data_IF_435399830583
#
_entry.id   IF_435399830583
#
_cell.length_a   1.000
_cell.length_b   1.000
_cell.length_c   1.000
_cell.angle_alpha   90.00
_cell.angle_beta   90.00
_cell.angle_gamma   90.00
#
_symmetry.space_group_name_H-M   'P 1'
#
loop_
_entity.id
_entity.type
_entity.pdbx_description
1 polymer ?
#
# COMPACT_ATOMS: atom_id res chain seq x y z
N UNK A 1 -23.30 5.02 51.64
CA UNK A 1 -22.05 5.79 52.04
C UNK A 1 -21.19 5.15 52.32
N UNK A 2 -20.26 4.74 51.19
CA UNK A 2 -18.76 4.12 51.85
C UNK A 2 -17.60 4.18 50.31
N UNK A 3 -17.25 5.06 50.33
CA UNK A 3 -16.21 5.37 49.48
C UNK A 3 -14.75 4.36 49.30
N UNK A 4 -13.94 4.26 48.15
CA UNK A 4 -12.73 3.99 48.60
C UNK A 4 -12.06 2.54 48.91
N UNK A 5 -12.09 1.63 47.59
CA UNK A 5 -11.35 1.42 47.13
C UNK A 5 -11.06 1.35 45.86
N UNK A 6 -11.10 1.79 45.27
CA UNK A 6 -10.59 2.38 43.50
C UNK A 6 -9.16 1.53 43.17
N UNK A 7 -8.37 0.58 43.43
CA UNK A 7 -7.10 -0.26 43.49
C UNK A 7 -6.29 0.90 42.21
N UNK A 8 -5.49 2.18 42.77
CA UNK A 8 -4.29 2.56 42.11
C UNK A 8 -3.87 2.13 41.27
N UNK A 9 -3.95 0.55 40.57
CA UNK A 9 -2.71 -0.25 39.86
C UNK A 9 -3.56 -0.22 38.38
N UNK A 10 -4.64 0.91 38.00
CA UNK A 10 -5.40 0.82 36.75
C UNK A 10 -4.79 2.35 36.63
N UNK A 11 -3.80 3.06 36.88
CA UNK A 11 -2.82 4.56 36.54
C UNK A 11 -1.92 4.50 35.36
N UNK A 12 -1.29 3.03 35.40
CA UNK A 12 -0.21 3.48 35.08
C UNK A 12 0.20 2.49 33.40
N UNK A 13 -1.25 2.48 32.72
CA UNK A 13 -1.62 2.23 31.46
C UNK A 13 -0.70 2.52 30.41
N UNK A 14 0.78 1.91 30.14
CA UNK A 14 1.41 2.34 29.38
C UNK A 14 1.22 3.20 28.58
N UNK A 15 1.57 4.98 28.05
CA UNK A 15 1.62 5.35 27.24
C UNK A 15 1.86 5.21 25.55
N UNK A 16 0.92 4.69 25.24
CA UNK A 16 0.81 3.82 23.83
C UNK A 16 0.89 5.12 22.57
N UNK A 17 1.93 5.11 22.13
CA UNK A 17 2.07 6.24 20.73
C UNK A 17 0.37 6.24 20.09
N UNK A 18 0.10 7.05 20.10
CA UNK A 18 -1.38 6.94 18.63
C UNK A 18 -1.41 7.19 17.60
N UNK A 19 -1.86 6.74 16.49
CA UNK A 19 -1.67 6.53 15.02
C UNK A 19 -2.72 8.20 15.21
N UNK A 20 -2.68 9.24 14.74
CA UNK A 20 -3.46 10.69 14.51
C UNK A 20 -3.99 10.40 13.36
N UNK A 21 -5.14 10.66 13.21
CA UNK A 21 -5.79 11.23 11.95
C UNK A 21 -5.91 12.06 11.58
N UNK A 22 -5.34 13.31 12.40
CA UNK A 22 -4.67 14.63 11.45
C UNK A 22 -3.40 14.08 10.39
N UNK A 23 -2.41 13.57 10.94
CA UNK A 23 -1.61 13.26 10.53
C UNK A 23 -1.66 12.24 8.87
N UNK A 24 -2.83 11.33 9.34
CA UNK A 24 -2.78 10.14 7.98
C UNK A 24 -3.88 11.42 7.04
N UNK A 25 -4.77 12.41 7.61
CA UNK A 25 -5.06 13.45 6.29
C UNK A 25 -3.88 14.25 5.80
N UNK A 26 -2.61 14.78 6.36
CA UNK A 26 -1.95 15.63 5.67
C UNK A 26 -0.75 14.63 5.42
N UNK A 27 -0.99 13.12 5.01
CA UNK A 27 -0.51 12.40 4.04
C UNK A 27 -0.79 12.61 2.78
N UNK A 28 -2.51 12.82 2.36
CA UNK A 28 -2.86 13.42 1.33
C UNK A 28 -2.60 14.75 1.04
N UNK A 29 -1.24 15.38 1.29
CA UNK A 29 -0.84 16.71 1.37
C UNK A 29 -0.29 16.65 -0.04
N UNK A 30 0.05 15.44 -0.65
CA UNK A 30 1.04 14.88 -1.80
C UNK A 30 0.07 15.49 -2.71
N UNK A 31 -1.57 15.08 -2.67
CA UNK A 31 -1.95 15.37 -3.99
C UNK A 31 -1.88 17.38 -4.55
N UNK A 32 -2.30 18.19 -3.52
CA UNK A 32 -1.89 19.46 -4.35
C UNK A 32 -0.58 19.66 -4.28
N UNK A 33 0.30 19.15 -3.95
CA UNK A 33 1.94 18.83 -4.50
C UNK A 33 2.58 18.41 -5.76
N UNK A 34 1.64 17.38 -6.09
CA UNK A 34 2.23 17.05 -7.18
C UNK A 34 1.26 18.01 -8.48
N UNK A 35 -0.43 18.30 -7.88
CA UNK A 35 -1.18 19.25 -9.00
C UNK A 35 0.30 20.49 -9.13
N UNK A 36 0.52 21.41 -8.17
CA UNK A 36 1.33 22.09 -8.25
C UNK A 36 2.46 21.86 -8.95
N UNK A 37 2.97 20.86 -8.70
CA UNK A 37 4.64 20.21 -9.41
C UNK A 37 4.18 20.55 -10.95
N UNK A 38 3.03 19.66 -11.11
CA UNK A 38 2.91 19.63 -12.71
C UNK A 38 2.44 20.82 -13.56
N UNK A 39 1.30 21.81 -13.06
CA UNK A 39 1.34 23.58 -13.07
C UNK A 39 2.84 23.70 -13.45
N UNK A 40 3.41 23.79 -12.38
CA UNK A 40 4.71 24.47 -12.84
C UNK A 40 5.82 23.81 -13.81
N UNK A 41 5.50 22.51 -13.86
CA UNK A 41 5.97 21.91 -14.54
C UNK A 41 5.70 22.53 -16.09
N UNK A 42 4.88 22.66 -16.25
CA UNK A 42 3.79 23.05 -18.29
C UNK A 42 4.89 24.42 -18.01
N UNK A 43 4.32 25.43 -17.03
CA UNK A 43 4.53 26.63 -17.36
C UNK A 43 5.67 27.28 -17.29
N UNK A 44 6.47 26.81 -16.08
CA UNK A 44 8.18 27.25 -15.99
C UNK A 44 8.98 26.84 -16.52
N UNK A 45 8.77 25.27 -16.44
CA UNK A 45 9.72 23.87 -16.44
C UNK A 45 9.70 23.51 -17.79
N UNK A 46 8.94 24.19 -18.89
CA UNK A 46 8.75 24.04 -20.46
C UNK A 46 8.90 21.89 -20.30
N UNK A 47 8.05 21.29 -19.50
CA UNK A 47 7.55 20.13 -19.47
C UNK A 47 8.89 19.05 -19.01
N UNK A 48 9.91 19.44 -18.59
CA UNK A 48 10.94 18.89 -17.55
C UNK A 48 11.28 17.55 -16.90
N UNK A 49 10.18 17.90 -16.32
CA UNK A 49 9.40 16.83 -15.15
C UNK A 49 9.17 15.61 -15.90
N UNK A 50 7.80 15.90 -16.75
CA UNK A 50 6.87 15.24 -18.05
C UNK A 50 8.58 14.53 -18.55
N UNK A 51 9.46 15.00 -18.82
CA UNK A 51 10.61 14.64 -19.98
C UNK A 51 11.46 13.63 -19.38
N UNK A 52 11.73 13.81 -18.15
CA UNK A 52 13.09 13.24 -17.18
C UNK A 52 12.41 12.30 -16.40
N UNK A 53 11.42 12.59 -15.77
CA UNK A 53 10.41 11.47 -14.92
C UNK A 53 10.30 10.01 -15.60
N UNK A 54 10.13 9.01 -14.97
CA UNK A 54 9.66 7.66 -15.34
C UNK A 54 8.56 7.71 -16.11
N UNK A 55 8.54 7.18 -17.71
CA UNK A 55 7.04 7.10 -18.47
C UNK A 55 6.37 5.73 -18.65
N UNK A 56 7.47 4.63 -18.15
CA UNK A 56 7.54 2.90 -18.93
C UNK A 56 7.63 2.44 -17.90
N UNK A 57 6.81 1.55 -17.55
CA UNK A 57 6.64 0.15 -16.66
C UNK A 57 8.47 -0.34 -16.17
N UNK A 58 9.66 -0.30 -16.74
CA UNK A 58 11.04 0.05 -16.64
C UNK A 58 11.88 0.40 -15.83
N UNK A 59 11.06 1.83 -15.74
CA UNK A 59 12.02 2.92 -14.80
C UNK A 59 11.29 3.36 -13.68
N UNK A 60 10.34 2.46 -13.91
CA UNK A 60 8.82 2.30 -12.10
C UNK A 60 10.03 1.25 -11.63
N UNK A 61 10.90 0.70 -12.04
CA UNK A 61 12.09 -0.06 -10.68
C UNK A 61 12.28 1.11 -9.84
N UNK A 62 13.07 2.18 -9.78
CA UNK A 62 13.13 3.25 -8.95
C UNK A 62 12.01 3.54 -8.10
N UNK A 63 10.11 3.63 -8.58
CA UNK A 63 9.27 3.36 -8.35
C UNK A 63 9.16 2.14 -7.27
N UNK A 64 9.63 1.13 -7.45
CA UNK A 64 9.02 0.16 -6.70
C UNK A 64 10.32 0.04 -5.37
N UNK A 65 10.93 0.43 -5.75
CA UNK A 65 11.99 0.45 -4.44
C UNK A 65 12.02 1.76 -3.49
N UNK A 66 11.12 2.58 -3.71
CA UNK A 66 11.11 3.54 -3.39
C UNK A 66 9.77 3.10 -2.77
N UNK A 67 8.53 3.10 -3.60
CA UNK A 67 7.05 2.89 -2.81
C UNK A 67 7.21 1.55 -3.50
N UNK A 68 6.12 0.71 -2.54
CA UNK A 68 5.54 -0.73 -3.24
C UNK A 68 6.01 -1.87 -2.25
N UNK A 69 7.45 -2.53 -2.77
CA UNK A 69 8.48 -3.06 -2.18
C UNK A 69 8.63 -2.95 -0.50
N UNK A 70 9.08 -1.84 -0.44
CA UNK A 70 9.81 -1.62 0.86
C UNK A 70 8.73 -1.72 1.97
N UNK A 71 7.37 -1.80 1.72
CA UNK A 71 6.27 -2.14 2.86
C UNK A 71 5.40 -3.35 2.52
N UNK A 72 5.74 -3.53 1.58
CA UNK A 72 5.11 -5.25 1.08
C UNK A 72 6.23 -6.20 2.49
N UNK A 73 7.65 -5.81 2.39
CA UNK A 73 9.21 -6.10 3.09
C UNK A 73 8.62 -6.05 4.43
N UNK A 74 8.44 -4.98 4.97
CA UNK A 74 8.01 -4.56 6.50
C UNK A 74 6.81 -5.06 6.73
N UNK A 75 5.42 -4.90 6.05
CA UNK A 75 4.38 -6.11 6.42
C UNK A 75 4.56 -7.88 7.34
N UNK A 76 5.49 -8.28 5.95
CA UNK A 76 6.37 -9.62 6.26
C UNK A 76 7.25 -9.87 7.17
N UNK A 77 8.29 -8.38 7.43
CA UNK A 77 8.98 -8.57 8.26
C UNK A 77 8.45 -8.42 9.60
N UNK A 78 7.11 -8.01 9.96
CA UNK A 78 6.90 -7.56 11.02
C UNK A 78 5.79 -9.20 11.72
N UNK A 79 5.27 -9.53 10.55
CA UNK A 79 4.66 -10.76 10.37
C UNK A 79 5.39 -12.19 10.70
N UNK A 80 6.55 -11.96 10.08
CA UNK A 80 7.61 -13.36 10.49
C UNK A 80 8.99 -13.29 11.48
N UNK A 81 8.68 -11.83 12.03
CA UNK A 81 10.00 -11.75 13.25
C UNK A 81 9.24 -11.81 14.40
N UNK A 82 7.75 -11.93 14.69
CA UNK A 82 6.90 -11.87 15.78
C UNK A 82 6.38 -13.37 15.66
N UNK A 83 7.03 -14.21 16.63
CA UNK A 83 6.70 -15.49 16.97
C UNK A 83 4.72 -15.74 17.00
N UNK A 84 4.35 -14.94 17.96
CA UNK A 84 3.53 -15.34 18.28
C UNK A 84 1.85 -14.71 17.22
N UNK A 85 2.48 -14.48 16.35
CA UNK A 85 1.73 -13.87 15.20
C UNK A 85 1.58 -14.75 13.99
N UNK A 86 3.22 -15.14 13.85
CA UNK A 86 3.24 -16.64 13.10
C UNK A 86 2.44 -17.96 13.81
N UNK A 87 2.31 -18.35 14.82
CA UNK A 87 1.62 -19.13 15.64
C UNK A 87 -0.40 -18.89 14.96
N UNK A 88 -0.43 -17.67 15.43
CA UNK A 88 -1.61 -17.16 15.41
C UNK A 88 -2.28 -17.42 13.69
N UNK A 89 -1.29 -16.99 12.97
CA UNK A 89 -1.80 -17.00 11.61
C UNK A 89 -1.02 -18.48 10.74
N UNK A 90 -0.68 -19.23 11.40
CA UNK A 90 -0.05 -20.14 10.52
C UNK A 90 -0.72 -21.08 9.22
N UNK A 91 -2.16 -21.39 10.40
CA UNK A 91 -3.34 -21.80 9.12
C UNK A 91 -3.29 -21.31 7.35
N UNK A 92 -3.84 -19.40 8.02
CA UNK A 92 -4.20 -18.38 6.87
C UNK A 92 -2.81 -18.27 6.13
N UNK A 93 -1.96 -18.36 6.52
CA UNK A 93 -0.49 -18.45 5.63
C UNK A 93 -0.08 -19.81 4.96
N UNK A 94 -0.31 -20.80 5.68
CA UNK A 94 -0.06 -22.17 4.77
C UNK A 94 -1.20 -22.35 3.60
N UNK A 95 -2.61 -22.01 3.88
CA UNK A 95 -3.43 -22.02 3.06
C UNK A 95 -3.03 -21.02 1.59
N UNK A 96 -2.64 -19.73 2.01
CA UNK A 96 -2.64 -18.61 1.21
C UNK A 96 -1.23 -18.91 0.40
N UNK A 97 -0.37 -19.81 1.18
CA UNK A 97 0.88 -19.95 0.22
C UNK A 97 0.30 -21.12 -0.85
N UNK A 98 -0.22 -22.38 -0.40
CA UNK A 98 -0.67 -22.95 -1.40
C UNK A 98 -1.80 -22.35 -2.77
N UNK A 99 -2.21 -21.85 -2.02
CA UNK A 99 -3.13 -20.95 -2.99
C UNK A 99 -2.29 -20.13 -4.64
N UNK A 100 -1.44 -19.30 -3.55
CA UNK A 100 -0.42 -18.45 -4.45
C UNK A 100 0.51 -19.41 -5.26
N UNK A 101 0.85 -20.68 -4.75
CA UNK A 101 1.75 -21.17 -5.98
C UNK A 101 0.90 -22.45 -6.79
N UNK A 102 -0.69 -22.80 -6.69
CA UNK A 102 -1.58 -23.47 -7.18
C UNK A 102 -1.75 -21.58 -8.60
N UNK A 103 -1.79 -20.66 -7.77
CA UNK A 103 -2.24 -19.61 -8.47
C UNK A 103 -1.31 -19.42 -9.66
N UNK A 104 0.17 -19.11 -9.66
CA UNK A 104 1.66 -18.91 -10.10
C UNK A 104 1.32 -20.41 -11.50
N UNK A 105 0.87 -21.55 -10.92
CA UNK A 105 1.46 -23.25 -11.69
C UNK A 105 0.26 -23.07 -12.83
N UNK A 106 -1.27 -22.80 -12.35
CA UNK A 106 -2.27 -22.96 -13.25
C UNK A 106 -2.16 -21.59 -14.07
N UNK A 107 -2.28 -20.39 -13.56
CA UNK A 107 -1.89 -19.60 -14.22
C UNK A 107 -1.00 -19.19 -15.61
N UNK A 108 0.07 -19.09 -15.34
CA UNK A 108 1.17 -19.75 -16.10
C UNK A 108 0.63 -20.58 -17.04
N UNK A 109 0.04 -21.80 -17.02
CA UNK A 109 0.01 -22.37 -17.79
C UNK A 109 -1.36 -22.23 -18.79
N UNK A 110 -2.47 -21.69 -18.25
CA UNK A 110 -3.77 -21.67 -19.14
C UNK A 110 -3.86 -20.13 -19.13
N UNK A 111 -3.38 -19.11 -18.82
CA UNK A 111 -3.38 -17.57 -19.07
C UNK A 111 -2.67 -17.45 -19.62
N UNK A 112 -2.59 -16.05 -20.79
CA UNK A 112 -1.68 -15.33 -21.46
C UNK A 112 -0.77 -13.94 -20.36
N UNK A 113 0.13 -14.33 -20.44
CA UNK A 113 0.99 -13.18 -19.86
C UNK A 113 0.08 -11.90 -19.05
N UNK A 114 -0.71 -11.23 -20.25
CA UNK A 114 -1.15 -9.91 -20.13
C UNK A 114 -2.54 -9.53 -19.41
N UNK A 115 -3.11 -11.26 -19.25
CA UNK A 115 -4.17 -11.82 -18.22
C UNK A 115 -4.03 -11.59 -17.17
N UNK A 116 -2.57 -12.62 -16.72
CA UNK A 116 -2.13 -12.54 -15.67
C UNK A 116 -2.06 -10.96 -14.51
N UNK A 117 -0.95 -10.32 -15.78
CA UNK A 117 -0.87 -8.82 -15.81
C UNK A 117 -2.39 -8.12 -15.00
N UNK A 118 -3.68 -7.96 -15.63
CA UNK A 118 -4.60 -7.59 -15.59
C UNK A 118 -4.61 -7.55 -14.02
N UNK A 119 -4.95 -9.39 -13.72
CA UNK A 119 -5.33 -9.74 -12.52
C UNK A 119 -4.54 -8.77 -11.31
N UNK A 120 -3.44 -9.10 -11.57
CA UNK A 120 -1.88 -8.99 -10.34
C UNK A 120 -2.48 -7.15 -10.54
N UNK A 121 -2.55 -6.35 -11.21
CA UNK A 121 -3.12 -5.57 -11.61
C UNK A 121 -4.03 -4.48 -10.69
N UNK A 122 -5.09 -5.26 -11.12
CA UNK A 122 -6.67 -4.93 -10.75
C UNK A 122 -6.43 -5.40 -8.76
N UNK A 123 -5.96 -6.03 -8.57
CA UNK A 123 -5.89 -6.42 -7.51
C UNK A 123 -5.03 -5.36 -6.48
N UNK A 124 -4.24 -5.08 -6.93
CA UNK A 124 -3.58 -4.14 -6.45
C UNK A 124 -4.17 -3.17 -5.93
N UNK A 125 -4.57 -2.55 -7.33
CA UNK A 125 -5.36 -1.12 -6.84
C UNK A 125 -6.51 -1.18 -6.11
N UNK A 126 -7.49 -2.31 -5.93
CA UNK A 126 -8.28 -2.87 -5.17
C UNK A 126 -7.84 -2.99 -3.74
N UNK A 127 -6.46 -3.40 -3.51
CA UNK A 127 -5.70 -3.79 -1.72
C UNK A 127 -5.71 -2.27 -1.61
N UNK A 128 -4.70 -1.07 -2.68
CA UNK A 128 -4.62 0.32 -2.02
C UNK A 128 -5.56 1.06 -1.68
N UNK A 129 -7.08 0.42 -2.82
CA UNK A 129 -7.92 1.99 -2.28
C UNK A 129 -8.80 1.41 -1.05
N UNK A 130 -8.68 -0.40 -0.89
CA UNK A 130 -9.43 -0.52 -0.27
C UNK A 130 -9.35 -0.49 0.85
N UNK A 131 -7.66 -0.11 1.66
CA UNK A 131 -7.44 0.37 2.57
C UNK A 131 -7.46 1.55 2.91
N UNK A 132 -7.37 2.71 1.61
CA UNK A 132 -7.67 4.19 2.26
C UNK A 132 -9.28 4.27 2.34
N UNK A 133 -10.06 3.73 1.75
CA UNK A 133 -11.66 4.01 2.12
C UNK A 133 -12.24 3.37 3.46
N UNK A 134 -11.10 2.49 3.62
CA UNK A 134 -11.41 1.32 5.11
C UNK A 134 -11.03 2.39 6.01
N UNK A 135 -9.90 3.19 6.18
CA UNK A 135 -9.93 3.85 7.03
C UNK A 135 -10.72 5.38 7.04
N UNK A 136 -11.11 5.89 6.24
CA UNK A 136 -11.88 6.93 5.64
C UNK A 136 -13.26 6.41 6.30
N UNK A 137 -13.79 5.11 6.18
CA UNK A 137 -15.35 4.71 7.06
C UNK A 137 -15.31 4.58 8.20
N UNK A 138 -13.94 4.32 8.78
CA UNK A 138 -13.61 4.39 10.33
C UNK A 138 -13.84 5.91 10.73
N UNK A 139 -13.19 6.83 9.88
CA UNK A 139 -13.19 8.53 10.01
C UNK A 139 -14.75 9.34 9.91
N UNK A 140 -15.38 8.43 8.69
CA UNK A 140 -16.72 8.99 8.39
C UNK A 140 -17.93 8.32 8.89
N UNK A 141 -18.06 7.81 9.36
CA UNK A 141 -18.62 6.91 9.73
C UNK A 141 -19.74 6.54 8.43
N UNK A 142 -19.16 5.84 7.45
CA UNK A 142 -20.16 5.78 6.17
C UNK A 142 -21.05 5.01 6.19
N UNK A 143 -22.01 4.61 6.35
CA UNK A 143 -23.39 3.68 6.06
C UNK A 143 -22.13 2.58 4.66
N UNK A 144 -22.68 1.34 5.40
CA UNK A 144 -21.80 -0.11 4.20
C UNK A 144 -22.23 -0.02 2.80
N UNK A 145 -23.28 0.95 2.22
CA UNK A 145 -23.41 0.65 0.84
C UNK A 145 -23.01 1.78 0.28
N UNK A 146 -22.62 2.70 0.93
CA UNK A 146 -22.11 4.27 0.34
C UNK A 146 -20.59 3.77 -0.02
N UNK A 147 -20.28 2.72 1.50
CA UNK A 147 -18.57 2.76 1.59
C UNK A 147 -18.04 2.19 0.47
N UNK A 148 -19.35 0.56 -0.34
CA UNK A 148 -18.92 -0.16 -1.11
C UNK A 148 -19.20 0.45 -2.39
N UNK A 149 -20.31 1.48 -2.50
CA UNK A 149 -20.18 2.09 -3.97
C UNK A 149 -19.04 2.77 -4.55
N UNK A 150 -18.10 3.36 -3.30
CA UNK A 150 -17.75 4.51 -3.89
C UNK A 150 -16.28 3.47 -3.47
N UNK A 151 -16.04 2.63 -3.17
CA UNK A 151 -15.25 2.15 -3.56
C UNK A 151 -14.58 1.24 -4.74
N UNK A 152 -15.76 1.20 -5.01
CA UNK A 152 -16.24 -0.13 -6.44
C UNK A 152 -16.29 0.73 -7.83
N UNK A 153 -16.59 2.22 -7.66
CA UNK A 153 -16.19 3.41 -8.90
C UNK A 153 -14.51 3.57 -8.29
N UNK A 154 -14.16 3.48 -7.50
CA UNK A 154 -12.64 4.46 -7.32
C UNK A 154 -11.93 3.44 -7.80
N UNK A 155 -12.46 1.64 -7.30
CA UNK A 155 -11.37 0.62 -8.25
C UNK A 155 -11.45 1.11 -9.38
N UNK A 156 -12.74 0.74 -10.31
CA UNK A 156 -12.68 0.81 -11.01
C UNK A 156 -12.23 1.54 -12.13
N UNK A 157 -12.44 3.07 -11.44
CA UNK A 157 -11.56 4.39 -12.64
C UNK A 157 -10.10 4.17 -12.21
N UNK A 158 -9.44 3.59 -10.98
CA UNK A 158 -8.28 3.15 -10.82
C UNK A 158 -7.76 2.16 -11.70
N UNK A 159 -8.41 1.02 -11.93
CA UNK A 159 -7.75 0.16 -12.56
C UNK A 159 -7.66 0.51 -14.21
N UNK A 160 -8.53 1.46 -14.74
CA UNK A 160 -8.61 1.72 -16.06
C UNK A 160 -7.35 2.82 -16.04
N UNK A 161 -7.52 3.80 -15.08
CA UNK A 161 -6.22 4.59 -15.56
C UNK A 161 -4.41 3.73 -15.07
N UNK A 162 -4.62 2.63 -14.45
CA UNK A 162 -3.55 1.87 -13.81
C UNK A 162 -2.62 1.19 -15.22
N UNK A 163 -3.57 0.28 -15.76
CA UNK A 163 -3.91 -0.48 -16.78
C UNK A 163 -3.39 0.66 -18.18
N UNK A 164 -3.95 1.81 -18.27
CA UNK A 164 -3.57 2.78 -19.09
C UNK A 164 -2.00 3.40 -19.34
N UNK A 165 -1.43 3.11 -18.18
CA UNK A 165 -0.45 3.51 -18.17
C UNK A 165 0.83 2.46 -18.33
N UNK A 166 0.79 1.53 -17.47
CA UNK A 166 1.64 0.21 -17.22
C UNK A 166 1.07 -0.47 -19.20
N UNK A 167 0.23 -0.81 -19.54
CA UNK A 167 0.11 -1.31 -20.89
C UNK A 167 0.00 -0.55 -22.26
N UNK A 168 0.44 0.88 -22.01
CA UNK A 168 0.30 1.48 -22.96
C UNK A 168 1.27 1.28 -23.78
N UNK A 169 2.22 0.82 -24.19
CA UNK A 169 3.09 0.38 -24.93
C UNK A 169 2.64 -1.48 -25.61
N UNK A 170 1.57 -2.22 -25.14
CA UNK A 170 1.38 -3.58 -25.95
C UNK A 170 0.00 -3.23 -25.87
N UNK A 171 -0.91 -1.96 -25.82
CA UNK A 171 -2.09 -1.61 -26.48
C UNK A 171 -2.45 -0.99 -27.98
N UNK A 172 -3.23 -0.94 -28.61
CA UNK A 172 -3.46 0.10 -30.08
C UNK A 172 -4.19 1.30 -29.15
N UNK A 173 -3.85 2.33 -30.38
CA UNK A 173 -4.14 3.64 -29.92
C UNK A 173 -5.94 3.66 -29.27
N UNK A 174 -6.46 2.38 -30.49
CA UNK A 174 -7.79 2.33 -30.27
C UNK A 174 -8.51 1.75 -28.36
N UNK A 175 -7.71 0.87 -28.37
CA UNK A 175 -7.91 0.27 -26.75
C UNK A 175 -7.73 1.65 -25.94
N UNK A 176 -6.20 2.24 -26.13
CA UNK A 176 -6.02 3.51 -25.42
C UNK A 176 -7.38 4.31 -24.95
N UNK A 177 -7.43 4.88 -26.39
CA UNK A 177 -8.84 5.85 -26.44
C UNK A 177 -10.28 5.29 -25.65
N UNK A 178 -10.64 3.62 -25.70
CA UNK A 178 -11.31 3.61 -24.39
C UNK A 178 -11.22 2.87 -23.50
N UNK A 179 -10.26 2.78 -22.85
CA UNK A 179 -9.75 2.84 -21.64
C UNK A 179 -9.76 4.54 -21.07
N UNK A 180 -9.21 4.87 -21.81
CA UNK A 180 -9.39 6.89 -20.83
C UNK A 180 -11.04 6.98 -20.97
N UNK A 181 -11.77 6.97 -22.14
CA UNK A 181 -13.27 7.05 -21.54
C UNK A 181 -13.49 6.37 -20.38
N UNK A 182 -13.49 4.63 -20.49
CA UNK A 182 -14.09 4.26 -19.46
C UNK A 182 -13.21 4.71 -18.10
N UNK A 183 -12.12 5.27 -17.94
CA UNK A 183 -11.91 6.25 -16.51
C UNK A 183 -12.60 7.34 -16.48
N UNK A 184 -12.50 8.42 -17.59
CA UNK A 184 -13.05 9.44 -17.60
C UNK A 184 -14.66 9.22 -16.95
N UNK A 185 -15.53 7.92 -17.32
CA UNK A 185 -17.09 7.56 -17.14
C UNK A 185 -16.84 7.28 -15.50
N UNK A 186 -15.34 6.56 -15.33
CA UNK A 186 -15.58 6.62 -13.51
C UNK A 186 -15.48 7.19 -12.76
N UNK A 187 -14.73 8.06 -13.09
CA UNK A 187 -14.63 9.63 -12.28
C UNK A 187 -15.77 10.23 -12.27
N UNK A 188 -16.10 10.48 -13.17
CA UNK A 188 -17.32 10.79 -13.38
C UNK A 188 -19.01 10.51 -12.31
N UNK A 189 -18.97 9.29 -12.41
CA UNK A 189 -19.54 8.02 -11.87
C UNK A 189 -18.77 8.38 -10.12
N UNK A 190 -17.87 8.06 -9.79
CA UNK A 190 -17.03 8.57 -8.76
C UNK A 190 -17.58 9.79 -7.97
N UNK A 191 -17.54 11.06 -8.79
CA UNK A 191 -17.76 12.29 -8.69
C UNK A 191 -19.00 12.57 -7.98
N UNK A 192 -20.32 12.51 -8.90
CA UNK A 192 -21.77 11.54 -9.08
C UNK A 192 -21.92 11.65 -7.54
N UNK A 193 -21.52 10.24 -7.38
CA UNK A 193 -21.55 9.17 -6.48
C UNK A 193 -21.32 10.01 -4.66
N UNK A 194 -20.11 10.48 -4.87
CA UNK A 194 -19.69 11.24 -3.91
C UNK A 194 -20.51 12.44 -3.47
N UNK A 195 -20.74 13.06 -4.62
CA UNK A 195 -21.68 14.26 -4.14
C UNK A 195 -23.19 13.83 -2.98
N UNK A 196 -23.46 12.65 -3.52
CA UNK A 196 -24.68 12.22 -3.47
C UNK A 196 -24.42 11.71 -2.01
N UNK A 197 -23.28 10.98 -1.44
CA UNK A 197 -23.38 10.23 -0.51
C UNK A 197 -22.51 10.92 0.89
N UNK A 198 -21.58 12.61 0.09
CA UNK A 198 -21.35 12.99 1.69
C UNK A 198 -22.44 14.03 2.34
N UNK A 199 -23.74 13.87 2.08
CA UNK A 199 -24.37 13.84 3.62
C UNK A 199 -24.56 13.17 4.82
N UNK A 200 -23.70 12.04 4.40
CA UNK A 200 -23.76 11.12 5.48
C UNK A 200 -22.72 11.54 6.79
N UNK A 201 -21.87 12.43 6.10
CA UNK A 201 -20.17 12.81 6.69
C UNK A 201 -20.84 13.79 7.88
N UNK A 202 -21.18 13.86 8.89
CA UNK A 202 -21.03 15.18 9.99
C UNK A 202 -20.47 15.84 10.10
N UNK A 203 -18.56 15.26 10.08
CA UNK A 203 -17.64 16.44 10.67
C UNK A 203 -17.38 16.63 9.71
N UNK A 204 -16.52 18.14 9.26
CA UNK A 204 -15.58 18.91 8.55
C UNK A 204 -14.60 18.20 8.35
N UNK A 205 -13.83 17.61 9.81
CA UNK A 205 -12.61 16.51 9.30
C UNK A 205 -12.71 15.52 8.58
N UNK A 206 -14.38 14.50 8.44
CA UNK A 206 -14.69 13.44 7.77
C UNK A 206 -14.73 14.12 6.51
N UNK A 207 -15.32 15.29 6.15
CA UNK A 207 -15.40 15.59 5.05
C UNK A 207 -14.32 15.91 4.48
N UNK A 208 -12.76 16.35 5.04
CA UNK A 208 -11.70 16.71 4.34
C UNK A 208 -11.45 15.02 4.16
N UNK A 209 -11.15 14.50 4.79
CA UNK A 209 -10.92 12.95 4.95
C UNK A 209 -11.59 12.07 3.37
N UNK A 210 -12.83 12.50 3.35
CA UNK A 210 -13.82 11.77 2.32
C UNK A 210 -13.61 12.41 0.98
N UNK A 211 -13.46 13.44 0.67
CA UNK A 211 -13.12 14.27 -0.61
C UNK A 211 -11.41 13.75 -0.98
N UNK A 212 -10.76 13.47 -0.06
CA UNK A 212 -9.18 13.48 0.06
C UNK A 212 -9.18 12.52 -0.36
N UNK A 213 -10.06 11.21 0.09
CA UNK A 213 -9.72 9.81 -0.83
C UNK A 213 -10.81 10.38 -2.11
N UNK A 214 -11.90 10.49 -2.57
CA UNK A 214 -11.86 10.88 -3.75
C UNK A 214 -11.06 11.40 -5.01
N UNK A 215 -10.63 12.51 -4.25
CA UNK A 215 -9.48 13.49 -4.90
C UNK A 215 -8.55 12.33 -5.26
N UNK A 216 -7.75 11.18 -4.32
CA UNK A 216 -6.81 10.22 -4.95
C UNK A 216 -7.03 9.91 -6.48
N UNK A 217 -8.16 9.44 -6.69
CA UNK A 217 -8.26 9.42 -8.28
C UNK A 217 -7.91 9.78 -9.32
N UNK A 218 -9.45 11.20 -8.67
CA UNK A 218 -9.51 12.52 -9.55
C UNK A 218 -8.09 12.81 -9.91
N UNK A 219 -7.37 13.12 -9.34
CA UNK A 219 -5.60 13.48 -9.51
C UNK A 219 -4.87 12.75 -10.22
N UNK A 220 -5.17 11.34 -10.09
CA UNK A 220 -4.41 10.67 -10.65
C UNK A 220 -4.81 10.43 -12.40
N UNK A 221 -6.27 10.66 -12.75
CA UNK A 221 -6.92 10.70 -13.90
C UNK A 221 -5.99 11.99 -14.18
N UNK A 222 -6.25 12.95 -13.83
CA UNK A 222 -5.91 14.37 -14.25
C UNK A 222 -4.56 14.37 -14.63
N UNK A 223 -3.47 13.77 -13.96
CA UNK A 223 -2.32 13.53 -14.00
C UNK A 223 -1.90 12.58 -15.01
N UNK A 224 -2.78 11.69 -14.77
CA UNK A 224 -2.53 10.77 -16.54
C UNK A 224 -2.66 11.25 -17.72
N UNK A 225 -3.68 12.46 -17.86
CA UNK A 225 -4.13 12.79 -18.81
C UNK A 225 -3.13 14.50 -19.41
N UNK A 226 -2.21 14.67 -18.52
CA UNK A 226 -1.56 15.70 -18.50
C UNK A 226 -0.68 14.97 -19.22
N UNK A 227 0.15 13.37 -18.67
CA UNK A 227 0.92 12.59 -19.32
C UNK A 227 2.33 12.73 -18.33
N UNK A 228 2.06 12.48 -17.13
CA UNK A 228 2.67 12.76 -15.83
C UNK A 228 2.93 11.31 -14.96
N UNK A 229 2.58 10.51 -15.83
CA UNK A 229 2.49 8.93 -14.93
C UNK A 229 2.64 8.65 -13.88
N UNK A 230 4.04 9.35 -13.35
CA UNK A 230 4.84 8.71 -12.19
C UNK A 230 4.47 9.56 -11.07
N UNK A 231 3.69 10.50 -11.25
CA UNK A 231 2.97 11.70 -10.53
C UNK A 231 1.85 10.70 -9.95
N UNK A 232 1.14 10.45 -11.50
CA UNK A 232 -0.10 10.08 -10.92
C UNK A 232 -0.28 8.46 -10.54
N UNK A 233 0.59 7.46 -10.02
CA UNK A 233 0.75 6.52 -9.70
C UNK A 233 1.36 7.03 -8.19
N UNK A 234 2.58 7.82 -8.09
CA UNK A 234 2.76 8.07 -6.70
C UNK A 234 1.77 8.87 -6.13
N UNK A 235 0.57 9.33 -6.22
CA UNK A 235 -0.50 9.86 -5.60
C UNK A 235 -0.99 8.81 -4.32
N UNK A 236 -1.53 7.80 -4.89
CA UNK A 236 -2.91 7.20 -4.34
C UNK A 236 -1.36 5.90 -3.55
N UNK A 237 0.00 5.79 -4.19
CA UNK A 237 0.85 4.79 -3.12
C UNK A 237 1.54 5.24 -1.78
N UNK A 238 1.90 7.08 -2.15
CA UNK A 238 2.62 7.34 -0.89
C UNK A 238 1.60 7.79 0.00
N UNK A 239 -0.06 7.86 -0.24
CA UNK A 239 -0.65 7.61 0.72
C UNK A 239 -0.83 6.85 1.37
N UNK A 240 -0.84 5.46 0.59
CA UNK A 240 -1.22 4.26 1.52
C UNK A 240 0.26 3.55 1.96
N UNK A 241 1.15 3.31 1.45
CA UNK A 241 2.47 3.06 1.69
C UNK A 241 3.18 3.80 3.42
N UNK A 242 2.91 5.00 2.85
CA UNK A 242 2.89 5.84 4.10
C UNK A 242 2.32 5.71 5.77
N UNK A 243 0.80 5.62 4.80
CA UNK A 243 -0.30 4.88 6.18
C UNK A 243 0.14 3.69 6.91
N UNK A 244 0.65 2.66 5.69
CA UNK A 244 1.02 1.71 6.45
C UNK A 244 2.15 1.26 7.23
N UNK A 245 2.93 2.41 7.08
CA UNK A 245 4.32 2.47 7.51
C UNK A 245 3.80 3.26 9.51
N UNK A 246 3.49 4.15 9.54
CA UNK A 246 2.90 4.97 10.55
C UNK A 246 2.03 4.13 11.92
N UNK A 247 1.34 2.86 10.93
CA UNK A 247 0.69 1.85 11.68
C UNK A 247 1.55 0.93 12.08
N UNK A 248 2.40 0.64 10.98
CA UNK A 248 3.54 -0.58 11.33
C UNK A 248 4.70 0.18 12.47
N UNK A 249 5.06 1.38 12.21
CA UNK A 249 5.77 2.03 12.72
C UNK A 249 5.37 2.36 14.68
N UNK A 250 4.19 2.52 14.71
CA UNK A 250 3.18 3.11 15.81
C UNK A 250 3.14 1.41 16.66
N UNK A 251 3.10 0.34 15.71
CA UNK A 251 2.46 -0.70 16.45
C UNK A 251 4.09 -1.66 17.04
N UNK A 252 5.21 -1.16 16.29
CA UNK A 252 6.57 -1.89 16.93
C UNK A 252 6.78 -1.71 17.69
N UNK A 253 6.88 -0.03 17.68
CA UNK A 253 7.11 1.44 19.00
C UNK A 253 6.83 0.79 20.59
N UNK A 254 5.48 1.04 20.21
CA UNK A 254 4.52 0.13 21.50
C UNK A 254 4.68 -1.20 22.09
N UNK A 255 4.85 -1.97 20.87
CA UNK A 255 5.33 -3.29 21.12
C UNK A 255 6.68 -3.73 22.14
N UNK A 256 8.13 -2.82 21.46
CA UNK A 256 9.07 -3.18 21.63
C UNK A 256 9.67 -1.81 22.40
N UNK A 257 9.19 -1.35 22.81
CA UNK A 257 10.04 0.43 23.34
C UNK A 257 10.71 0.06 24.58
N UNK A 258 10.19 -0.46 25.62
CA UNK A 258 9.95 -1.02 27.00
C UNK A 258 10.88 -2.64 26.95
N UNK A 259 10.58 -3.76 25.92
CA UNK A 259 11.08 -4.91 26.44
C UNK A 259 11.11 -5.59 24.86
N UNK A 260 11.88 -5.42 24.29
CA UNK A 260 12.09 -5.86 22.81
C UNK A 260 12.59 -7.31 23.14
N UNK A 261 10.86 -7.83 22.16
CA UNK A 261 11.02 -9.08 22.44
C UNK A 261 11.47 -10.06 20.92
N UNK A 262 11.72 -9.54 20.02
CA UNK A 262 12.19 -10.28 19.00
C UNK A 262 13.89 -9.97 18.49
N UNK A 263 14.56 -10.62 18.10
CA UNK A 263 15.88 -10.18 17.70
C UNK A 263 16.55 -9.14 16.64
N UNK A 264 15.87 -8.70 16.07
CA UNK A 264 15.83 -7.08 15.16
C UNK A 264 15.85 -6.04 16.20
N UNK A 265 14.86 -5.70 17.02
CA UNK A 265 14.79 -4.71 17.99
C UNK A 265 15.66 -4.69 19.32
N UNK A 266 15.84 -6.23 19.71
CA UNK A 266 17.02 -6.59 20.84
C UNK A 266 18.50 -5.68 20.07
N UNK A 267 19.03 -6.26 18.86
CA UNK A 267 20.11 -5.56 18.16
C UNK A 267 20.14 -4.17 17.67
N UNK A 268 19.12 -4.02 17.26
CA UNK A 268 18.47 -2.39 17.20
C UNK A 268 18.99 -1.23 18.29
N UNK A 269 18.30 -2.00 19.50
CA UNK A 269 18.65 -0.90 20.83
C UNK A 269 20.22 -0.95 20.99
N UNK A 270 21.13 -2.27 20.84
CA UNK A 270 22.67 -2.58 21.19
C UNK A 270 22.91 -1.38 20.29
N UNK A 271 22.82 -0.88 18.96
CA UNK A 271 23.25 -0.45 18.13
C UNK A 271 23.18 1.02 18.64
N UNK A 272 22.16 1.85 19.50
CA UNK A 272 21.66 2.64 19.82
C UNK A 272 20.67 3.36 18.25
N UNK A 273 19.77 2.52 17.58
CA UNK A 273 19.29 3.03 16.56
C UNK A 273 17.67 3.16 17.20
N UNK A 274 17.67 3.91 16.48
CA UNK A 274 15.60 4.59 17.42
C UNK A 274 15.03 3.44 16.56
N UNK A 275 13.61 2.59 17.52
CA UNK A 275 13.17 2.09 17.33
C UNK A 275 12.30 2.90 15.64
N UNK A 276 11.94 3.77 15.45
CA UNK A 276 10.63 4.36 14.47
C UNK A 276 11.51 3.97 12.97
N UNK A 277 13.63 3.96 12.98
CA UNK A 277 13.70 3.93 11.77
C UNK A 277 13.71 2.18 11.75
N UNK A 278 13.80 1.18 12.80
CA UNK A 278 14.27 0.02 12.24
C UNK A 278 13.57 -0.72 11.22
N UNK A 279 12.01 -0.70 11.26
CA UNK A 279 11.19 -1.18 10.18
C UNK A 279 11.59 -0.30 8.54
N UNK A 280 11.56 0.98 8.75
CA UNK A 280 11.73 1.87 7.66
C UNK A 280 13.45 1.27 6.58
N UNK A 281 14.27 1.60 7.83
CA UNK A 281 15.65 0.98 7.09
C UNK A 281 15.49 -0.01 6.51
N UNK A 282 15.44 -1.29 7.40
CA UNK A 282 15.81 -3.07 7.46
C UNK A 282 14.66 -3.32 5.75
N UNK A 283 13.55 -2.75 5.69
CA UNK A 283 12.81 -3.26 4.55
C UNK A 283 12.90 -2.32 3.66
N UNK A 284 13.22 -1.13 3.35
CA UNK A 284 14.14 -0.44 2.38
C UNK A 284 15.41 -0.84 1.79
N UNK A 285 16.33 -1.41 2.74
CA UNK A 285 17.47 -2.19 2.33
C UNK A 285 17.48 -3.52 1.65
N UNK A 286 16.56 -4.29 2.40
CA UNK A 286 15.95 -5.80 2.05
C UNK A 286 15.56 -5.57 0.74
N UNK A 287 14.22 -4.38 0.04
CA UNK A 287 13.48 -3.79 -1.09
C UNK A 287 14.73 -3.90 -2.00
N UNK A 288 15.53 -3.42 -1.99
CA UNK A 288 16.66 -2.50 -3.14
C UNK A 288 17.57 -3.70 -2.77
N UNK A 289 18.17 -4.66 -2.06
CA UNK A 289 19.20 -5.91 -1.86
C UNK A 289 18.32 -6.83 -3.20
N UNK A 290 16.82 -7.14 -2.51
CA UNK A 290 16.18 -8.02 -3.58
C UNK A 290 15.77 -7.83 -4.93
N UNK A 291 15.19 -6.24 -5.26
CA UNK A 291 15.48 -5.98 -6.33
C UNK A 291 16.76 -5.63 -7.71
N UNK A 292 17.73 -5.19 -6.92
CA UNK A 292 19.07 -4.99 -7.49
C UNK A 292 19.95 -6.22 -7.65
N UNK A 293 19.87 -7.05 -6.52
CA UNK A 293 20.98 -8.44 -6.82
C UNK A 293 20.01 -9.66 -6.77
N UNK A 294 18.89 -9.29 -5.95
CA UNK A 294 18.26 -10.82 -5.70
C UNK A 294 18.32 -11.92 -7.03
N UNK A 295 17.79 -11.32 -8.22
CA UNK A 295 17.91 -12.15 -9.25
C UNK A 295 19.03 -13.00 -9.85
N UNK A 296 20.46 -12.15 -9.50
CA UNK A 296 21.60 -12.18 -9.63
C UNK A 296 22.04 -13.56 -9.20
N UNK A 297 22.02 -12.70 -7.50
CA UNK A 297 22.32 -14.28 -6.91
C UNK A 297 21.61 -15.32 -6.72
N UNK A 298 20.10 -15.70 -6.65
CA UNK A 298 19.42 -16.98 -7.29
C UNK A 298 19.77 -17.16 -8.32
N UNK A 299 20.59 -16.68 -9.31
CA UNK A 299 20.92 -17.16 -10.83
C UNK A 299 22.11 -18.03 -10.39
N UNK A 300 23.32 -17.19 -10.07
CA UNK A 300 24.76 -17.72 -9.65
C UNK A 300 24.34 -19.09 -8.51
N UNK A 301 23.68 -19.27 -7.80
CA UNK A 301 23.26 -20.36 -6.91
C UNK A 301 22.92 -21.74 -7.64
N UNK A 302 21.63 -21.07 -8.68
CA UNK A 302 21.26 -22.34 -9.72
C UNK A 302 22.08 -22.70 -10.75
N UNK A 303 22.64 -22.05 -11.37
CA UNK A 303 23.65 -22.73 -11.90
C UNK A 303 24.90 -23.24 -11.00
N UNK A 304 25.59 -22.60 -10.20
CA UNK A 304 26.30 -23.49 -9.16
C UNK A 304 26.04 -25.06 -8.83
N UNK A 305 24.70 -24.93 -8.56
CA UNK A 305 24.19 -26.31 -8.01
C UNK A 305 23.17 -27.14 -8.63
N UNK A 306 23.09 -26.76 -9.97
CA UNK A 306 21.94 -27.06 -10.91
C UNK A 306 22.38 -27.57 -12.32
N UNK A 307 23.30 -26.37 -12.37
CA UNK A 307 23.79 -26.29 -13.69
C UNK A 307 22.67 -25.28 -14.94
N UNK A 308 21.85 -24.90 -14.04
CA UNK A 308 20.50 -24.29 -14.71
C UNK A 308 20.08 -22.88 -14.13
N UNK A 309 19.78 -21.78 -15.58
CA UNK A 309 19.32 -20.48 -15.33
C UNK A 309 17.91 -20.36 -15.15
N UNK A 310 17.17 -19.77 -13.84
CA UNK A 310 16.04 -19.33 -13.67
C UNK A 310 15.77 -17.73 -13.88
N UNK A 311 14.81 -17.51 -15.07
CA UNK A 311 14.46 -16.12 -15.16
C UNK A 311 13.93 -15.63 -13.74
N UNK A 312 14.04 -14.76 -13.49
CA UNK A 312 13.29 -13.74 -12.55
C UNK A 312 13.05 -14.61 -11.26
N UNK A 313 13.53 -14.71 -10.62
CA UNK A 313 13.10 -15.82 -9.48
C UNK A 313 12.88 -14.92 -8.52
N UNK A 314 13.28 -13.88 -8.05
CA UNK A 314 13.28 -13.31 -7.11
C UNK A 314 12.39 -12.00 -7.29
N UNK A 315 12.14 -11.60 -8.05
CA UNK A 315 11.84 -10.08 -8.61
C UNK A 315 10.32 -10.52 -8.80
N UNK A 316 10.00 -11.29 -9.93
CA UNK A 316 8.58 -12.31 -9.90
C UNK A 316 7.86 -12.80 -9.44
N UNK A 317 9.01 -14.03 -8.82
CA UNK A 317 8.50 -15.22 -7.99
C UNK A 317 7.81 -14.87 -6.41
N UNK A 318 9.47 -14.38 -5.96
CA UNK A 318 10.27 -14.59 -4.73
C UNK A 318 9.10 -12.87 -3.87
N UNK A 319 9.00 -12.10 -4.62
CA UNK A 319 8.33 -10.58 -4.54
C UNK A 319 7.12 -10.68 -4.58
N UNK A 320 6.66 -11.38 -5.66
CA UNK A 320 5.55 -11.20 -6.39
C UNK A 320 4.48 -12.47 -4.79
N UNK A 321 5.33 -13.55 -4.75
CA UNK A 321 4.69 -13.76 -3.57
C UNK A 321 4.26 -13.27 -2.67
N UNK A 322 5.67 -12.31 -1.97
CA UNK A 322 5.20 -11.76 -0.94
C UNK A 322 4.13 -10.83 -1.09
N UNK A 323 4.03 -9.55 -1.77
CA UNK A 323 3.23 -8.95 -2.07
C UNK A 323 1.88 -9.59 -2.07
N UNK A 324 1.35 -10.76 -3.09
CA UNK A 324 -0.11 -11.50 -2.40
C UNK A 324 -0.29 -12.01 -1.02
N UNK A 325 0.64 -12.15 -0.74
CA UNK A 325 0.89 -12.79 1.35
C UNK A 325 0.47 -11.68 1.92
N UNK A 326 1.53 -10.00 1.85
CA UNK A 326 0.78 -8.93 1.97
C UNK A 326 -0.53 -8.43 1.91
N UNK A 327 -0.85 -8.06 0.48
CA UNK A 327 -2.77 -8.10 0.43
C UNK A 327 -3.52 -8.63 1.27
N UNK A 328 -3.24 -10.13 1.39
CA UNK A 328 -3.77 -11.11 1.99
C UNK A 328 -4.25 -10.96 3.27
N UNK A 329 -2.90 -10.65 3.63
CA UNK A 329 -2.76 -10.73 5.36
C UNK A 329 -2.70 -9.32 5.90
N UNK A 330 -2.79 -8.80 5.02
CA UNK A 330 -3.36 -7.02 5.75
C UNK A 330 -4.93 -6.91 6.13
N UNK A 331 -5.72 -7.82 4.77
CA UNK A 331 -7.13 -7.95 5.31
C UNK A 331 -7.55 -8.45 6.46
N UNK A 332 -6.66 -9.55 7.13
CA UNK A 332 -6.84 -9.75 8.34
C UNK A 332 -6.20 -9.40 10.16
N UNK A 333 -4.90 -8.94 9.53
CA UNK A 333 -4.31 -8.42 10.83
C UNK A 333 -4.60 -7.15 10.99
N UNK A 334 -5.76 -6.43 11.05
CA UNK A 334 -5.78 -5.29 10.79
C UNK A 334 -7.17 -5.47 11.71
N UNK A 335 -7.86 -6.44 11.66
CA UNK A 335 -9.44 -6.77 12.26
C UNK A 335 -9.32 -6.68 13.86
N UNK A 336 -10.27 -5.90 14.58
CA UNK A 336 -10.31 -5.81 15.86
C UNK A 336 -9.74 -6.58 16.79
N UNK A 337 -10.18 -7.94 16.51
CA UNK A 337 -9.25 -9.06 17.55
C UNK A 337 -8.09 -9.36 17.46
N UNK A 338 -7.13 -8.90 16.64
CA UNK A 338 -6.29 -9.29 15.93
C UNK A 338 -4.89 -9.07 17.01
N UNK A 339 -3.83 -9.93 17.15
CA UNK A 339 -3.13 -9.29 17.61
C UNK A 339 -1.79 -8.28 17.35
N UNK A 340 -2.48 -7.67 16.55
CA UNK A 340 -1.47 -6.37 15.93
C UNK A 340 -2.59 -5.55 16.70
N UNK A 341 -3.78 -5.20 16.60
CA UNK A 341 -4.55 -4.48 17.04
C UNK A 341 -4.62 -3.59 18.42
N UNK A 342 -3.77 -4.74 18.88
CA UNK A 342 -3.42 -4.61 20.58
C UNK A 342 -2.60 -3.01 20.80
N UNK A 343 -1.45 -3.45 20.05
CA UNK A 343 -1.03 -1.98 20.07
C UNK A 343 -0.75 -1.06 18.98
N UNK A 344 -2.42 -0.06 18.90
CA UNK A 344 -2.17 1.09 18.10
C UNK A 344 -3.68 1.20 18.80
N UNK A 345 -3.25 2.52 19.33
CA UNK A 345 -4.19 3.56 19.56
C UNK A 345 -4.19 4.74 18.93
N UNK A 346 -5.58 5.30 18.78
CA UNK A 346 -6.12 6.26 18.25
C UNK A 346 -5.87 7.67 18.36
N UNK A 347 -5.49 8.49 18.04
CA UNK A 347 -5.89 10.10 18.35
C UNK A 347 -6.25 10.74 17.00
N UNK A 348 -6.91 11.84 17.83
CA UNK A 348 -7.61 13.28 16.70
C UNK A 348 -6.46 13.59 15.81
#
# INVERSE_FOLDING_TARGET
>A
MSASSVSIHDSLCDQKQAVSFRLLLGLYGIIPVCLILQCLDHWLWQDYLRNNLPSSPYHFVLFQILFGTPHIIASNILLVSNKDYLVHYRKHIALMTVAIVIGYVLGNMLLPYRLLYVFVAAWTVYHVLKQQYGIARGVCQLPESAFKLLLALSVAAGVAIYLSIFLRSSLTAEQVYWIKHIAALGCLLLVSAAFVCQHFVVTSFGLWFYWSNVFLVLASFYLFLQQHYFMAILVPRFVHDATAYVFYVTHDYNKHQHNPQNIIYRYAGRCGIHLFLVLPCLSFSLAFLLQAYGDYLANLITQYLLGTEFYKVVTLGFLGYLALMHYYMEGLTWQKDSPYRKFIAFSK
#
